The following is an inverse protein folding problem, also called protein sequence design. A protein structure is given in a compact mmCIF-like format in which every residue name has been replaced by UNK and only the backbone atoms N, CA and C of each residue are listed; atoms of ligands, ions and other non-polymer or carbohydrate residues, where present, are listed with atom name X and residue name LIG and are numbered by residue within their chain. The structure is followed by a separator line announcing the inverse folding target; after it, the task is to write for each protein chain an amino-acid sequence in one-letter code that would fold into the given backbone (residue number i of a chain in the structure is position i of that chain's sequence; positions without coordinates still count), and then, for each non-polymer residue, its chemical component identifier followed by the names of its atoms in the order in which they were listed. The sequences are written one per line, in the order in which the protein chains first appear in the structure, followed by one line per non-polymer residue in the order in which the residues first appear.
data_IF_854373109324
#
_entry.id   IF_854373109324
#
_cell.length_a   1.000
_cell.length_b   1.000
_cell.length_c   1.000
_cell.angle_alpha   90.00
_cell.angle_beta   90.00
_cell.angle_gamma   90.00
#
_symmetry.space_group_name_H-M   'P 1'
#
loop_
_entity.id
_entity.type
_entity.pdbx_description
1 polymer ?
#
# COMPACT_ATOMS: atom_id res chain seq x y z
N UNK A 1 -57.71 -2.10 -18.51
CA UNK A 1 -56.95 -0.89 -17.92
C UNK A 1 -56.48 -1.31 -16.35
N UNK A 2 -55.23 -1.30 -16.16
CA UNK A 2 -54.07 -0.63 -16.84
C UNK A 2 -52.51 -1.80 -16.13
N UNK A 3 -52.41 -2.75 -17.42
CA UNK A 3 -51.36 -3.69 -17.20
C UNK A 3 -50.28 -3.98 -18.33
N UNK A 4 -50.39 -2.47 -19.38
CA UNK A 4 -49.31 -1.89 -20.18
C UNK A 4 -48.41 -0.65 -20.03
N UNK A 5 -48.26 -0.11 -18.68
CA UNK A 5 -47.84 1.00 -18.30
C UNK A 5 -46.26 0.71 -17.69
N UNK A 6 -46.12 -0.92 -17.22
CA UNK A 6 -45.16 -1.25 -16.54
C UNK A 6 -43.88 -1.46 -17.24
N UNK A 7 -44.35 -2.48 -18.37
CA UNK A 7 -43.27 -3.01 -19.03
C UNK A 7 -42.11 -1.63 -20.44
N UNK A 8 -42.87 -0.47 -20.00
CA UNK A 8 -42.55 0.58 -20.48
C UNK A 8 -41.50 1.81 -19.75
N UNK A 9 -41.66 1.63 -18.28
CA UNK A 9 -40.69 1.72 -17.24
C UNK A 9 -39.12 1.51 -17.57
N UNK A 10 -39.66 -0.13 -17.76
CA UNK A 10 -38.49 -0.58 -17.44
C UNK A 10 -37.53 -1.10 -18.61
N UNK A 11 -37.62 -0.73 -19.76
CA UNK A 11 -36.83 -0.63 -20.65
C UNK A 11 -36.22 1.06 -21.14
N UNK A 12 -36.83 2.03 -20.54
CA UNK A 12 -36.26 3.40 -20.58
C UNK A 12 -35.02 3.52 -19.50
N UNK A 13 -35.12 2.57 -18.58
CA UNK A 13 -34.39 2.56 -17.47
C UNK A 13 -32.41 2.02 -17.96
N UNK A 14 -32.84 0.85 -18.71
CA UNK A 14 -31.82 -0.34 -18.83
C UNK A 14 -31.23 0.72 -20.42
N UNK A 15 -32.27 1.56 -21.08
CA UNK A 15 -31.60 2.47 -22.13
C UNK A 15 -30.39 3.44 -21.65
N UNK A 16 -30.83 4.20 -20.27
CA UNK A 16 -29.91 5.03 -20.11
C UNK A 16 -28.38 4.73 -19.30
N UNK A 17 -28.74 3.33 -18.27
CA UNK A 17 -27.54 2.66 -18.02
C UNK A 17 -26.52 2.06 -19.32
N UNK A 18 -26.81 1.81 -20.35
CA UNK A 18 -26.05 1.72 -21.30
C UNK A 18 -25.29 2.61 -22.07
N UNK A 19 -25.83 3.82 -22.01
CA UNK A 19 -25.39 5.50 -22.27
C UNK A 19 -23.91 5.83 -21.69
N UNK A 20 -24.19 5.32 -20.26
CA UNK A 20 -23.34 5.78 -19.05
C UNK A 20 -22.09 4.42 -19.94
N UNK A 21 -22.10 3.13 -19.55
CA UNK A 21 -21.44 1.94 -19.71
C UNK A 21 -20.59 2.64 -20.80
N UNK A 22 -21.09 3.38 -22.06
CA UNK A 22 -20.35 3.57 -23.33
C UNK A 22 -19.50 4.78 -23.22
N UNK A 23 -19.72 5.37 -22.19
CA UNK A 23 -19.09 6.84 -21.81
C UNK A 23 -17.64 5.94 -21.14
N UNK A 24 -17.58 5.22 -19.99
CA UNK A 24 -16.71 4.57 -19.19
C UNK A 24 -15.46 3.36 -20.33
N UNK A 25 -16.03 3.05 -21.56
CA UNK A 25 -15.45 2.48 -22.34
C UNK A 25 -14.48 3.21 -23.45
N UNK A 26 -15.03 4.41 -23.78
CA UNK A 26 -14.45 5.27 -24.78
C UNK A 26 -13.33 6.27 -24.63
N UNK A 27 -12.60 5.90 -23.27
CA UNK A 27 -11.24 6.06 -23.45
C UNK A 27 -10.39 5.35 -23.98
N UNK A 28 -10.88 5.29 -25.29
CA UNK A 28 -9.48 4.97 -26.12
C UNK A 28 -8.16 5.74 -26.40
N UNK A 29 -7.49 5.34 -25.20
CA UNK A 29 -5.49 5.69 -25.66
C UNK A 29 -5.62 6.68 -26.51
N UNK A 30 -5.72 8.02 -26.20
CA UNK A 30 -4.45 9.22 -26.12
C UNK A 30 -3.89 9.12 -25.55
N UNK A 31 -2.84 8.57 -25.80
CA UNK A 31 -1.54 8.42 -25.05
C UNK A 31 -0.61 9.58 -24.99
N UNK A 32 -1.67 10.51 -24.26
CA UNK A 32 -0.84 11.93 -23.68
C UNK A 32 0.62 11.13 -23.35
N UNK A 33 1.78 11.40 -23.74
CA UNK A 33 3.16 10.85 -22.79
C UNK A 33 2.58 12.13 -21.76
N UNK A 34 2.87 11.78 -20.59
CA UNK A 34 2.83 12.31 -19.48
C UNK A 34 4.45 13.36 -19.46
N UNK A 35 4.32 14.63 -19.37
CA UNK A 35 5.89 15.32 -19.87
C UNK A 35 6.43 14.85 -18.20
N UNK A 36 7.44 14.75 -18.91
CA UNK A 36 8.58 14.34 -17.54
C UNK A 36 8.09 14.40 -15.68
N UNK A 37 7.77 15.90 -16.27
CA UNK A 37 7.86 16.81 -14.84
C UNK A 37 5.77 16.46 -14.18
N UNK A 38 4.99 15.48 -14.68
CA UNK A 38 3.68 15.18 -14.21
C UNK A 38 3.56 13.85 -13.82
N UNK A 39 2.68 13.65 -12.63
CA UNK A 39 2.16 12.71 -12.19
C UNK A 39 1.08 12.05 -11.83
N UNK A 40 0.48 11.44 -10.90
CA UNK A 40 -1.03 11.21 -10.87
C UNK A 40 -1.38 11.23 -9.52
N UNK A 41 -2.65 12.11 -9.05
CA UNK A 41 -3.15 12.14 -8.17
C UNK A 41 -4.29 11.89 -8.02
N UNK A 42 -5.37 10.47 -8.10
CA UNK A 42 -6.01 9.95 -7.81
C UNK A 42 -6.33 10.10 -9.78
N UNK A 43 -7.38 10.31 -10.13
CA UNK A 43 -7.48 10.26 -11.56
C UNK A 43 -7.22 11.70 -11.91
N UNK A 44 -6.75 12.73 -11.04
CA UNK A 44 -6.03 13.56 -11.59
C UNK A 44 -4.44 13.96 -11.92
N UNK A 45 -4.29 14.38 -12.87
CA UNK A 45 -2.49 14.64 -13.32
C UNK A 45 -2.20 16.19 -12.77
N UNK A 46 -0.97 15.78 -12.03
CA UNK A 46 -0.41 17.11 -11.45
C UNK A 46 1.00 17.32 -11.56
N UNK A 47 1.48 18.18 -11.25
CA UNK A 47 2.77 18.54 -11.20
C UNK A 47 3.69 17.37 -10.16
N UNK A 48 5.01 16.61 -10.65
CA UNK A 48 5.52 15.67 -9.43
C UNK A 48 6.10 16.31 -8.08
N UNK A 49 6.05 17.69 -8.38
CA UNK A 49 6.78 18.14 -7.10
C UNK A 49 5.23 18.79 -6.02
N UNK A 50 3.88 18.34 -6.92
CA UNK A 50 3.04 19.25 -6.10
C UNK A 50 2.17 17.77 -5.48
N UNK A 51 2.53 16.43 -6.09
CA UNK A 51 2.11 15.24 -5.36
C UNK A 51 2.37 14.87 -4.17
N UNK A 52 3.58 15.30 -3.92
CA UNK A 52 3.74 14.87 -2.22
C UNK A 52 3.24 15.43 -1.49
N UNK A 53 3.35 17.04 -1.76
CA UNK A 53 2.02 17.76 -1.13
C UNK A 53 0.90 17.96 -0.82
N UNK A 54 0.16 16.97 -1.60
CA UNK A 54 -1.11 16.74 -2.13
C UNK A 54 -1.65 15.27 -1.09
N UNK A 55 -0.76 14.43 -0.83
CA UNK A 55 -0.23 12.78 -0.55
C UNK A 55 -0.17 13.17 0.87
N UNK A 56 0.55 14.56 1.50
CA UNK A 56 0.98 14.50 2.54
C UNK A 56 -0.17 15.47 3.85
N UNK A 57 -1.02 16.10 2.85
CA UNK A 57 -2.35 16.55 3.02
C UNK A 57 -3.58 15.52 3.33
N UNK A 58 -3.55 14.45 2.46
CA UNK A 58 -4.48 13.74 2.78
C UNK A 58 -4.00 12.33 4.36
N UNK A 59 -2.81 12.66 4.27
CA UNK A 59 -2.32 11.52 5.53
C UNK A 59 -2.41 12.34 6.94
N UNK A 60 -2.09 14.12 6.73
CA UNK A 60 -1.51 14.60 8.07
C UNK A 60 -3.64 14.99 8.26
N UNK A 61 -4.19 14.82 6.96
CA UNK A 61 -5.88 15.17 7.49
C UNK A 61 -5.99 13.87 8.33
N UNK A 62 -5.83 12.81 7.97
CA UNK A 62 -6.20 11.63 8.22
C UNK A 62 -5.14 10.30 9.36
N UNK A 63 -4.04 11.23 9.42
CA UNK A 63 -3.33 10.36 10.34
C UNK A 63 -4.02 9.94 12.04
N UNK A 64 -4.69 10.74 12.24
CA UNK A 64 -5.61 9.71 13.70
C UNK A 64 -6.19 8.84 13.45
N UNK A 65 -7.22 9.05 12.10
CA UNK A 65 -7.84 8.28 11.51
C UNK A 65 -7.50 7.08 10.66
N UNK A 66 -6.23 6.97 10.63
CA UNK A 66 -5.94 6.10 9.23
C UNK A 66 -6.66 4.31 9.82
N UNK A 67 -6.18 4.18 10.46
CA UNK A 67 -6.44 2.96 11.27
C UNK A 67 -8.14 2.88 10.72
N UNK A 68 -9.15 3.86 11.00
CA UNK A 68 -10.39 3.94 11.11
C UNK A 68 -10.53 3.48 9.12
N UNK A 69 -10.01 4.51 8.45
CA UNK A 69 -10.41 4.24 6.83
C UNK A 69 -9.97 2.81 6.50
N UNK A 70 -9.14 2.26 6.94
CA UNK A 70 -8.37 1.02 6.40
C UNK A 70 -9.21 -0.12 7.06
N UNK A 71 -9.97 0.45 8.29
CA UNK A 71 -10.54 -0.49 9.04
C UNK A 71 -12.36 -0.61 8.08
N UNK A 72 -13.16 0.69 7.58
CA UNK A 72 -13.98 0.53 6.87
C UNK A 72 -13.82 0.26 5.56
N UNK A 73 -13.05 0.82 4.45
CA UNK A 73 -12.65 0.30 3.48
C UNK A 73 -11.98 -1.54 3.34
N UNK A 74 -11.75 -2.19 4.38
CA UNK A 74 -11.22 -3.71 4.25
C UNK A 74 -12.65 -4.30 5.09
N UNK A 75 -13.74 -3.73 5.51
CA UNK A 75 -14.46 -4.23 6.86
C UNK A 75 -13.71 -4.96 8.01
N UNK A 76 -12.36 -4.43 7.91
CA UNK A 76 -10.71 -4.77 9.03
C UNK A 76 -10.28 -6.18 9.13
N UNK A 77 -10.75 -6.61 7.41
CA UNK A 77 -9.63 -7.48 7.21
C UNK A 77 -8.16 -7.33 6.97
N UNK A 78 -7.94 -5.79 6.74
CA UNK A 78 -6.89 -5.50 6.42
C UNK A 78 -5.62 -6.17 7.16
N UNK A 79 -6.19 -6.67 8.64
CA UNK A 79 -5.71 -6.43 10.06
C UNK A 79 -5.03 -7.94 9.80
N UNK A 80 -6.02 -9.01 9.12
CA UNK A 80 -5.47 -10.18 8.75
C UNK A 80 -4.64 -10.13 7.63
N UNK A 81 -4.42 -9.50 6.46
CA UNK A 81 -3.63 -9.44 5.63
C UNK A 81 -2.42 -9.33 6.51
N UNK A 82 -2.06 -8.26 7.09
CA UNK A 82 -1.22 -7.84 7.59
C UNK A 82 -0.55 -8.63 8.47
N UNK A 83 -0.89 -9.72 9.04
CA UNK A 83 -0.55 -10.43 10.07
C UNK A 83 -0.21 -11.98 9.42
N UNK A 84 -1.00 -12.02 7.89
CA UNK A 84 -0.63 -13.46 6.77
C UNK A 84 0.76 -12.78 6.13
N UNK A 85 0.77 -11.16 6.13
CA UNK A 85 1.96 -10.88 5.44
C UNK A 85 3.35 -11.11 6.30
N UNK A 86 3.55 -10.32 7.58
CA UNK A 86 4.18 -10.63 8.87
C UNK A 86 4.83 -12.01 8.74
N UNK A 87 3.72 -12.79 8.95
CA UNK A 87 3.71 -14.75 8.94
C UNK A 87 4.57 -15.41 7.85
N UNK A 88 4.41 -14.70 6.63
CA UNK A 88 4.34 -15.43 5.44
C UNK A 88 6.48 -14.86 5.29
N UNK A 89 6.76 -13.81 5.76
CA UNK A 89 8.23 -13.44 5.65
C UNK A 89 8.88 -14.09 7.11
N UNK A 90 8.48 -15.08 7.75
CA UNK A 90 8.88 -15.12 8.50
C UNK A 90 10.37 -14.88 9.52
N UNK A 91 10.28 -13.06 9.87
CA UNK A 91 11.15 -12.73 10.11
C UNK A 91 11.82 -12.90 11.27
N UNK A 92 12.80 -12.98 11.47
CA UNK A 92 13.70 -12.85 12.93
C UNK A 92 15.09 -13.59 12.61
N UNK A 93 16.17 -13.65 13.20
CA UNK A 93 17.28 -14.28 13.74
C UNK A 93 17.18 -15.55 14.04
N UNK A 94 17.64 -16.72 13.49
CA UNK A 94 17.71 -18.43 14.01
C UNK A 94 18.21 -18.68 14.89
N UNK A 95 17.78 -19.14 15.80
CA UNK A 95 18.63 -20.08 16.68
C UNK A 95 19.99 -20.51 16.40
N UNK A 96 21.08 -19.93 17.08
CA UNK A 96 22.51 -20.55 16.50
C UNK A 96 23.10 -19.63 15.66
N UNK A 97 22.48 -18.63 15.46
CA UNK A 97 23.16 -17.26 14.18
C UNK A 97 23.45 -16.28 15.59
N UNK A 98 24.76 -15.68 15.11
CA UNK A 98 24.89 -14.58 16.35
C UNK A 98 24.83 -12.75 15.15
N UNK A 99 24.18 -13.16 13.54
CA UNK A 99 23.64 -11.80 12.89
C UNK A 99 22.39 -11.57 13.42
N UNK A 100 23.09 -10.21 13.78
CA UNK A 100 21.92 -9.54 13.70
C UNK A 100 21.17 -8.93 12.62
N UNK A 101 19.85 -8.91 12.73
CA UNK A 101 19.22 -8.34 11.43
C UNK A 101 18.92 -6.91 11.29
N UNK A 102 18.93 -6.36 10.48
CA UNK A 102 18.54 -4.85 9.85
C UNK A 102 17.44 -5.17 9.12
N UNK A 103 16.12 -4.50 10.02
CA UNK A 103 14.62 -4.36 9.19
C UNK A 103 14.16 -2.84 8.93
N UNK A 104 13.79 -2.81 7.91
CA UNK A 104 13.26 -1.55 7.41
C UNK A 104 11.70 -1.75 6.58
N UNK A 105 10.82 -0.21 7.46
CA UNK A 105 9.57 0.03 7.29
C UNK A 105 9.20 0.99 6.65
N UNK A 106 8.82 0.94 5.24
CA UNK A 106 9.11 1.92 4.46
C UNK A 106 7.23 2.34 3.79
N UNK A 107 7.31 4.04 4.35
CA UNK A 107 5.59 4.64 4.75
C UNK A 107 4.58 3.86 5.76
N UNK A 108 5.44 3.41 6.92
CA UNK A 108 4.95 2.59 7.44
C UNK A 108 4.70 3.41 8.99
N UNK A 109 4.59 4.59 9.05
CA UNK A 109 5.14 5.78 10.22
C UNK A 109 4.31 5.12 10.78
N UNK A 110 2.98 4.53 11.00
CA UNK A 110 2.19 4.28 12.60
C UNK A 110 2.97 3.25 13.27
N UNK A 111 3.96 2.56 12.46
CA UNK A 111 4.52 1.38 13.07
C UNK A 111 3.94 0.51 13.07
N UNK A 112 2.92 0.07 12.64
CA UNK A 112 2.08 -1.32 12.59
C UNK A 112 2.60 -2.96 12.19
N UNK A 113 3.40 -2.79 10.73
CA UNK A 113 4.07 -3.57 10.79
C UNK A 113 5.11 -3.64 11.26
N UNK A 114 6.51 -2.67 11.34
CA UNK A 114 7.45 -2.63 11.99
C UNK A 114 7.26 -3.62 14.05
N UNK A 115 5.85 -3.11 14.47
CA UNK A 115 5.75 -3.96 15.74
C UNK A 115 5.47 -4.97 15.24
N UNK A 116 4.31 -5.46 14.18
CA UNK A 116 4.49 -7.09 14.13
C UNK A 116 5.63 -7.53 13.54
N UNK A 117 6.22 -7.17 12.91
CA UNK A 117 7.75 -7.88 12.52
C UNK A 117 8.53 -8.17 13.54
N UNK A 118 8.81 -7.33 14.88
CA UNK A 118 9.63 -7.44 15.99
C UNK A 118 8.82 -8.96 16.66
N UNK A 119 7.56 -8.13 17.12
CA UNK A 119 6.93 -9.37 17.49
C UNK A 119 6.93 -10.86 17.30
N UNK A 120 6.70 -11.13 15.82
CA UNK A 120 7.17 -11.86 14.87
C UNK A 120 8.27 -12.82 15.35
N UNK A 121 9.32 -11.83 15.34
CA UNK A 121 10.72 -12.24 15.24
C UNK A 121 11.02 -13.07 17.05
N UNK A 122 10.79 -12.38 18.03
CA UNK A 122 10.55 -12.41 19.48
C UNK A 122 9.40 -13.98 19.49
N UNK A 123 8.53 -13.90 18.78
CA UNK A 123 7.46 -14.78 19.53
C UNK A 123 7.83 -16.44 18.83
N UNK A 124 8.37 -16.32 17.49
CA UNK A 124 8.89 -17.47 16.63
C UNK A 124 10.41 -17.89 16.42
N UNK A 125 11.67 -17.05 17.22
CA UNK A 125 12.81 -17.49 16.94
C UNK A 125 13.50 -16.79 18.40
N UNK A 126 12.74 -15.77 19.05
CA UNK A 126 13.87 -15.36 20.67
C UNK A 126 14.36 -14.17 19.80
N UNK A 127 13.98 -13.82 19.02
CA UNK A 127 14.89 -12.61 18.91
C UNK A 127 14.44 -11.51 19.29
N UNK A 128 15.68 -10.80 20.01
CA UNK A 128 15.72 -9.65 20.64
C UNK A 128 16.35 -8.94 20.94
N UNK A 129 17.10 -9.05 19.34
CA UNK A 129 18.28 -8.00 19.18
C UNK A 129 18.38 -7.31 17.53
N UNK A 130 17.51 -7.97 16.84
CA UNK A 130 17.57 -7.09 15.38
C UNK A 130 17.01 -6.01 15.48
N UNK A 131 17.08 -5.28 15.22
CA UNK A 131 17.12 -3.66 14.74
C UNK A 131 15.99 -3.23 13.52
N UNK A 132 14.93 -2.03 13.69
CA UNK A 132 13.91 -1.64 12.67
C UNK A 132 14.30 -0.45 12.99
N UNK A 133 14.01 0.20 11.88
CA UNK A 133 14.00 1.17 11.00
C UNK A 133 12.95 1.81 10.42
N UNK A 134 12.12 2.81 11.02
CA UNK A 134 10.73 2.57 10.14
C UNK A 134 10.94 4.38 9.76
N UNK A 135 10.46 4.54 8.14
CA UNK A 135 10.83 5.30 7.54
C UNK A 135 9.35 5.99 7.09
N UNK A 136 9.09 7.18 7.19
CA UNK A 136 8.03 8.11 6.73
C UNK A 136 8.24 9.01 5.69
N UNK A 137 7.54 9.89 5.29
CA UNK A 137 7.59 10.87 4.34
C UNK A 137 6.92 12.29 5.54
N UNK A 138 6.02 11.85 5.61
CA UNK A 138 4.93 12.42 6.66
C UNK A 138 5.52 12.30 8.01
N UNK A 139 5.93 13.72 8.67
CA UNK A 139 6.03 13.72 10.51
C UNK A 139 5.34 13.61 11.34
N UNK A 140 4.17 13.60 10.68
CA UNK A 140 2.83 13.50 11.38
C UNK A 140 2.71 11.87 11.83
N UNK A 141 3.12 11.05 11.18
CA UNK A 141 3.00 9.78 10.77
C UNK A 141 3.61 9.30 11.89
N UNK A 142 4.89 9.79 11.62
CA UNK A 142 5.86 8.82 12.03
C UNK A 142 5.55 9.49 14.07
N UNK A 143 5.35 10.42 14.02
CA UNK A 143 5.03 11.28 15.60
C UNK A 143 3.83 10.50 16.29
N UNK A 144 2.45 9.85 15.25
CA UNK A 144 1.60 8.80 15.89
C UNK A 144 2.35 7.30 16.01
N UNK A 145 3.36 6.96 15.54
CA UNK A 145 4.30 5.57 15.74
C UNK A 145 4.84 5.67 16.79
N UNK A 146 5.69 6.98 17.15
CA UNK A 146 6.65 7.21 18.38
C UNK A 146 5.80 7.22 19.63
N UNK A 147 4.31 7.38 19.73
CA UNK A 147 3.91 7.28 20.29
C UNK A 147 3.19 6.49 20.77
N UNK A 148 3.30 5.59 19.78
CA UNK A 148 2.35 3.62 19.73
C UNK A 148 3.83 3.13 20.64
N UNK A 149 4.98 3.60 20.05
CA UNK A 149 5.77 2.82 20.36
C UNK A 149 5.94 3.12 21.89
N UNK A 150 6.25 4.44 22.85
CA UNK A 150 5.94 4.56 24.06
C UNK A 150 4.97 4.44 24.58
N UNK A 151 3.74 3.90 24.11
CA UNK A 151 2.65 3.35 25.19
C UNK A 151 2.31 2.24 25.18
N UNK A 152 3.64 1.09 23.87
CA UNK A 152 3.63 -0.35 24.09
C UNK A 152 4.77 -0.83 25.25
N UNK A 153 4.22 -1.65 26.12
CA UNK A 153 5.13 -2.06 27.13
C UNK A 153 6.79 -2.55 27.03
N UNK A 154 6.78 -3.17 25.78
CA UNK A 154 7.70 -3.53 25.45
C UNK A 154 8.85 -2.97 24.41
N UNK A 155 8.22 -2.06 23.61
CA UNK A 155 8.76 -1.01 22.85
C UNK A 155 9.26 0.72 23.55
N UNK A 156 8.52 0.62 24.46
CA UNK A 156 9.11 2.43 25.09
C UNK A 156 10.21 2.49 25.76
N UNK A 157 10.71 3.52 24.34
CA UNK A 157 12.35 3.76 24.47
C UNK A 157 13.23 2.74 24.18
N UNK A 158 13.38 1.47 23.66
CA UNK A 158 13.51 0.40 22.94
C UNK A 158 14.86 1.41 22.01
N UNK A 159 15.80 1.08 22.24
CA UNK A 159 16.90 1.55 21.22
C UNK A 159 17.10 0.94 19.65
N UNK A 160 16.33 -0.19 19.29
CA UNK A 160 16.41 -1.02 18.42
C UNK A 160 15.30 0.08 17.22
N UNK A 161 14.77 0.33 17.91
CA UNK A 161 13.86 1.12 16.75
C UNK A 161 14.30 2.65 16.10
N UNK A 162 13.90 2.93 15.13
CA UNK A 162 14.44 4.29 14.52
C UNK A 162 13.42 4.88 14.37
N UNK A 163 12.68 6.01 14.02
CA UNK A 163 11.47 6.74 13.14
C UNK A 163 12.74 7.99 12.77
N UNK A 164 12.76 7.49 10.92
CA UNK A 164 13.04 8.34 10.03
C UNK A 164 12.57 9.11 9.10
N UNK A 165 12.46 10.38 9.25
CA UNK A 165 11.22 11.05 7.97
C UNK A 165 12.78 11.36 6.73
N UNK A 166 11.83 10.45 6.08
CA UNK A 166 12.82 10.08 4.24
C UNK A 166 11.86 10.02 3.38
N UNK A 167 12.50 10.43 1.99
CA UNK A 167 11.89 9.60 0.97
C UNK A 167 11.96 8.36 0.81
N UNK A 168 10.52 8.07 0.05
CA UNK A 168 11.34 6.22 -0.28
C UNK A 168 12.05 6.22 -1.53
N UNK A 169 11.76 7.00 -2.60
CA UNK A 169 12.59 7.01 -3.45
C UNK A 169 13.94 7.13 -3.46
N UNK A 170 14.73 7.83 -2.30
CA UNK A 170 15.90 8.54 -2.10
C UNK A 170 16.39 7.53 -1.07
N UNK A 171 16.16 7.38 -0.25
CA UNK A 171 16.31 6.96 1.10
C UNK A 171 18.16 7.33 1.47
N UNK A 172 18.03 8.69 1.40
CA UNK A 172 20.06 9.39 1.71
C UNK A 172 20.30 9.04 2.60
N UNK A 173 19.53 8.13 4.00
CA UNK A 173 20.36 8.74 5.48
C UNK A 173 20.16 6.65 5.37
N UNK A 174 19.69 6.10 4.69
CA UNK A 174 20.07 4.37 4.43
C UNK A 174 21.52 4.08 3.44
N UNK A 175 22.26 3.54 4.30
CA UNK A 175 23.28 3.23 3.26
C UNK A 175 22.67 2.13 2.63
N UNK A 176 23.38 2.06 1.25
CA UNK A 176 23.50 0.85 0.49
C UNK A 176 23.82 -0.46 1.47
N UNK A 177 23.53 -1.30 0.81
CA UNK A 177 23.43 -2.92 1.02
C UNK A 177 23.40 -2.94 2.64
N UNK A 178 22.58 -2.39 3.11
CA UNK A 178 22.66 -2.33 4.89
C UNK A 178 21.70 -3.17 5.35
N UNK A 179 20.27 -3.09 4.59
CA UNK A 179 19.26 -3.85 5.76
C UNK A 179 19.08 -5.26 4.70
N UNK A 180 18.47 -5.84 5.68
CA UNK A 180 18.37 -7.51 5.23
C UNK A 180 16.30 -7.88 4.75
N UNK A 181 15.86 -7.07 5.24
CA UNK A 181 13.99 -7.00 4.99
C UNK A 181 13.81 -5.10 5.02
N UNK A 182 13.36 -5.26 3.85
CA UNK A 182 12.16 -4.17 3.37
C UNK A 182 11.10 -4.50 3.04
N UNK A 183 10.20 -3.51 3.99
CA UNK A 183 8.98 -3.94 4.25
C UNK A 183 8.12 -2.66 3.51
N UNK A 184 6.70 -2.44 2.78
CA UNK A 184 6.07 -1.53 2.60
C UNK A 184 4.90 -2.07 2.52
N UNK A 185 3.96 -1.03 2.88
CA UNK A 185 2.48 -2.07 3.22
C UNK A 185 1.41 -0.96 3.08
N UNK A 186 0.67 -0.80 2.04
CA UNK A 186 -0.64 0.43 1.46
C UNK A 186 0.42 1.44 1.53
N UNK A 187 1.76 1.88 1.29
CA UNK A 187 2.13 3.28 1.20
C UNK A 187 2.23 3.05 -0.16
N UNK A 188 3.03 1.92 -1.10
CA UNK A 188 3.95 2.12 -2.22
C UNK A 188 2.80 3.21 -3.53
N UNK A 189 1.57 2.82 -3.50
CA UNK A 189 0.54 3.21 -4.51
C UNK A 189 0.88 4.93 -4.10
N UNK A 190 0.88 5.39 -3.49
CA UNK A 190 1.17 6.85 -3.18
C UNK A 190 2.50 7.04 -3.95
N UNK A 191 3.58 6.72 -3.95
CA UNK A 191 4.88 7.15 -4.30
C UNK A 191 4.82 7.79 -5.65
N UNK A 192 5.63 8.67 -5.93
CA UNK A 192 5.45 9.85 -7.29
C UNK A 192 5.87 8.93 -8.22
N UNK A 193 7.07 8.37 -8.07
CA UNK A 193 7.81 7.12 -9.08
C UNK A 193 8.12 6.01 -8.20
N UNK A 194 7.16 5.00 -8.38
CA UNK A 194 7.22 3.16 -8.14
C UNK A 194 8.83 2.94 -8.61
N UNK A 195 9.01 3.12 -10.24
CA UNK A 195 10.01 2.46 -10.31
C UNK A 195 11.74 2.56 -9.56
N UNK A 196 11.46 4.24 -9.32
CA UNK A 196 12.88 4.85 -8.57
C UNK A 196 12.63 4.00 -6.73
N UNK A 197 11.67 4.17 -6.50
CA UNK A 197 11.28 3.73 -5.47
C UNK A 197 11.66 1.91 -5.05
N UNK A 198 11.58 1.09 -5.88
CA UNK A 198 12.16 -0.06 -6.46
C UNK A 198 13.46 -0.25 -6.38
N UNK A 199 13.93 0.61 -7.77
CA UNK A 199 15.88 0.92 -7.28
C UNK A 199 16.54 0.94 -5.99
N UNK A 200 15.48 2.10 -5.39
CA UNK A 200 16.23 2.50 -4.14
C UNK A 200 16.24 1.54 -2.74
N UNK A 201 14.74 0.27 -3.13
CA UNK A 201 14.45 -0.69 -2.15
C UNK A 201 15.72 -1.69 -2.49
N UNK A 202 16.12 -2.06 -3.67
CA UNK A 202 17.40 -2.56 -4.12
C UNK A 202 18.61 -1.99 -3.48
N UNK A 203 18.58 -0.87 -4.11
CA UNK A 203 19.95 -0.31 -3.26
C UNK A 203 20.77 -0.99 -1.95
N UNK A 204 19.50 -0.48 -0.98
CA UNK A 204 19.35 -0.87 0.43
C UNK A 204 19.64 -1.81 0.80
N UNK A 205 19.00 -2.70 -0.07
CA UNK A 205 19.16 -4.36 0.58
C UNK A 205 20.21 -5.05 0.40
N UNK A 206 20.63 -5.55 1.51
CA UNK A 206 21.78 -6.82 1.03
C UNK A 206 21.96 -7.62 -0.05
N UNK A 207 22.79 -8.47 -0.55
CA UNK A 207 22.44 -9.71 -0.94
C UNK A 207 22.22 -10.76 -0.40
N UNK A 208 21.01 -11.24 -0.68
CA UNK A 208 20.19 -11.71 0.03
C UNK A 208 19.04 -11.69 0.77
N UNK A 209 19.33 -9.81 0.49
CA UNK A 209 17.92 -9.24 1.14
C UNK A 209 16.75 -9.22 0.46
N UNK A 210 15.51 -9.27 1.33
CA UNK A 210 14.58 -9.55 0.82
C UNK A 210 13.36 -8.16 0.93
N UNK A 211 12.95 -8.24 -0.11
CA UNK A 211 12.09 -7.10 -0.57
C UNK A 211 10.26 -7.53 -0.17
N UNK A 212 9.70 -6.90 0.36
CA UNK A 212 8.11 -7.54 0.42
C UNK A 212 7.46 -6.18 0.64
N UNK A 213 6.31 -6.33 -0.14
CA UNK A 213 4.82 -5.30 -0.54
C UNK A 213 3.99 -5.99 -0.17
N UNK A 214 2.83 -5.26 0.63
CA UNK A 214 1.51 -5.34 0.77
C UNK A 214 0.83 -4.72 -0.10
N UNK A 215 0.14 -4.87 -0.81
CA UNK A 215 -0.57 -3.77 -1.54
C UNK A 215 -2.20 -3.76 -2.03
N UNK A 216 -2.96 -2.81 -1.60
CA UNK A 216 -4.19 -3.21 -2.83
C UNK A 216 -3.88 -3.95 -4.43
N UNK A 217 -4.46 -4.49 -4.82
CA UNK A 217 -4.18 -5.13 -6.56
C UNK A 217 -5.95 -4.53 -7.16
N UNK A 218 -5.50 -5.46 -8.22
CA UNK A 218 -6.95 -5.96 -9.08
C UNK A 218 -7.60 -7.42 -8.73
N UNK A 219 -9.00 -7.27 -8.79
CA UNK A 219 -9.54 -8.59 -8.50
C UNK A 219 -9.78 -9.80 -9.75
N UNK A 220 -9.46 -11.04 -9.31
CA UNK A 220 -9.00 -11.71 -10.48
C UNK A 220 -10.43 -11.83 -11.07
N UNK A 221 -11.02 -12.21 -10.76
CA UNK A 221 -12.17 -12.76 -11.27
C UNK A 221 -13.11 -11.21 -12.04
N UNK A 222 -14.12 -11.17 -13.52
CA UNK A 222 -14.23 -9.85 -13.76
C UNK A 222 -15.73 -9.54 -13.02
N UNK A 223 -16.37 -10.93 -12.39
CA UNK A 223 -17.56 -10.42 -11.84
C UNK A 223 -17.74 -10.09 -10.31
N UNK A 224 -16.91 -10.27 -9.76
CA UNK A 224 -15.71 -9.72 -8.72
C UNK A 224 -15.60 -8.09 -8.49
N UNK A 225 -14.49 -7.83 -9.42
CA UNK A 225 -13.87 -7.00 -9.79
C UNK A 225 -15.04 -5.71 -10.62
N UNK A 226 -16.16 -5.92 -10.68
CA UNK A 226 -17.26 -5.03 -11.48
C UNK A 226 -17.75 -4.51 -10.13
N UNK A 227 -18.06 -5.68 -9.54
CA UNK A 227 -18.90 -5.41 -7.95
C UNK A 227 -17.87 -4.40 -7.09
N UNK A 228 -16.49 -5.21 -6.98
CA UNK A 228 -15.93 -3.90 -5.91
C UNK A 228 -15.93 -2.83 -6.82
N UNK A 229 -15.52 -2.71 -8.14
CA UNK A 229 -15.21 -1.10 -8.28
C UNK A 229 -16.38 -0.29 -7.89
N UNK A 230 -17.84 -1.20 -8.62
CA UNK A 230 -19.09 -0.41 -8.23
C UNK A 230 -19.28 0.07 -6.63
N UNK A 231 -19.22 -0.80 -5.74
CA UNK A 231 -18.70 -0.66 -4.21
C UNK A 231 -18.26 0.31 -4.12
N UNK A 232 -16.44 0.20 -4.24
CA UNK A 232 -15.78 1.02 -4.12
C UNK A 232 -16.01 2.36 -4.25
N UNK A 233 -16.41 2.95 -5.70
CA UNK A 233 -16.70 4.31 -6.53
C UNK A 233 -17.92 4.86 -5.57
N UNK A 234 -18.68 3.85 -4.80
CA UNK A 234 -20.13 4.87 -4.36
C UNK A 234 -20.46 4.14 -3.12
N UNK A 235 -19.67 3.37 -2.68
CA UNK A 235 -19.89 3.82 -0.97
C UNK A 235 -19.16 4.02 -0.08
N UNK A 236 -17.75 3.50 -0.59
CA UNK A 236 -16.55 3.99 0.51
C UNK A 236 -15.99 5.76 0.38
N UNK A 237 -16.53 6.13 -0.44
CA UNK A 237 -15.89 7.73 -0.07
C UNK A 237 -17.46 8.20 0.71
N UNK A 238 -18.59 7.37 0.66
CA UNK A 238 -20.18 8.22 0.92
C UNK A 238 -19.79 8.19 2.97
N UNK A 239 -19.50 6.70 2.85
CA UNK A 239 -18.73 6.05 4.12
C UNK A 239 -17.74 6.93 4.96
N UNK A 240 -16.84 7.51 3.87
CA UNK A 240 -16.20 8.13 4.43
C UNK A 240 -16.47 9.49 5.17
N UNK A 241 -17.33 10.02 4.08
CA UNK A 241 -18.16 11.59 4.39
C UNK A 241 -18.74 11.53 5.81
N UNK A 242 -19.29 10.16 5.88
CA UNK A 242 -20.27 9.86 7.23
C UNK A 242 -19.30 9.77 8.42
N UNK A 243 -18.34 8.79 8.24
CA UNK A 243 -17.37 7.97 9.35
C UNK A 243 -16.15 9.16 9.83
N UNK A 244 -15.88 9.83 9.07
CA UNK A 244 -14.18 10.42 9.20
C UNK A 244 -14.37 12.20 9.08
N UNK A 245 -15.67 12.15 8.08
CA UNK A 245 -16.18 13.59 7.61
C UNK A 245 -14.76 14.06 6.28
N UNK A 246 -14.60 13.51 5.87
CA UNK A 246 -13.87 13.10 4.62
C UNK A 246 -13.76 12.56 3.74
N UNK A 247 -14.51 13.06 2.40
CA UNK A 247 -14.84 12.31 1.58
C UNK A 247 -13.92 12.44 0.40
N UNK A 248 -13.02 13.33 0.23
CA UNK A 248 -11.70 13.43 -0.75
C UNK A 248 -10.83 12.54 -0.36
N UNK A 249 -10.41 12.50 0.67
CA UNK A 249 -9.04 11.41 0.70
C UNK A 249 -9.94 9.88 0.65
N UNK A 250 -10.75 9.44 0.74
CA UNK A 250 -11.88 8.03 0.24
C UNK A 250 -11.71 8.09 -0.92
N UNK A 251 -11.89 9.23 -1.67
CA UNK A 251 -11.92 9.01 -3.50
C UNK A 251 -11.06 8.72 -3.49
N UNK A 252 -9.61 9.81 -3.16
CA UNK A 252 -8.66 9.54 -3.68
C UNK A 252 -7.70 8.11 -3.11
N UNK A 253 -8.36 7.65 -2.08
CA UNK A 253 -7.60 6.24 -2.20
C UNK A 253 -8.24 5.19 -2.96
N UNK A 254 -9.74 5.32 -3.34
CA UNK A 254 -10.53 4.38 -4.32
C UNK A 254 -9.84 4.68 -5.68
N UNK A 255 -9.02 5.55 -6.34
CA UNK A 255 -8.75 5.80 -7.58
C UNK A 255 -7.07 5.99 -7.79
N UNK A 256 -6.50 5.38 -6.28
CA UNK A 256 -5.21 5.29 -6.37
C UNK A 256 -5.18 4.05 -6.67
N UNK A 257 -5.91 2.81 -6.15
CA UNK A 257 -6.16 1.55 -5.95
C UNK A 257 -6.81 1.35 -7.85
N UNK A 258 -7.17 2.00 -8.44
CA UNK A 258 -7.66 2.39 -10.20
C UNK A 258 -6.50 2.33 -10.57
N UNK A 259 -5.76 3.19 -10.46
CA UNK A 259 -4.40 3.39 -11.21
C UNK A 259 -2.97 2.28 -10.45
N UNK A 260 -3.23 1.79 -9.23
CA UNK A 260 -2.18 0.95 -9.40
C UNK A 260 -2.17 -0.50 -10.36
N UNK A 261 -0.73 -0.69 -10.80
CA UNK A 261 -0.45 -0.83 -11.59
C UNK A 261 -1.25 -3.07 -11.12
N UNK A 262 -1.31 -4.02 -12.41
CA UNK A 262 -2.08 -5.21 -11.89
C UNK A 262 -0.57 -6.25 -10.99
N UNK A 263 -0.90 -6.93 -10.63
CA UNK A 263 -0.09 -8.42 -9.74
C UNK A 263 1.30 -8.43 -10.89
N UNK A 264 1.29 -8.97 -12.26
CA UNK A 264 2.09 -9.16 -13.04
C UNK A 264 2.63 -7.97 -13.64
N UNK A 265 2.14 -6.72 -13.50
CA UNK A 265 2.90 -5.66 -13.72
C UNK A 265 3.60 -5.16 -13.00
N UNK A 266 3.19 -5.39 -11.41
CA UNK A 266 3.90 -4.97 -10.45
C UNK A 266 4.85 -5.92 -10.17
N UNK A 267 4.55 -7.23 -10.15
CA UNK A 267 6.18 -7.94 -9.94
C UNK A 267 7.40 -7.98 -11.30
N UNK A 268 6.74 -7.87 -12.68
CA UNK A 268 7.64 -6.80 -13.63
C UNK A 268 8.72 -6.23 -13.03
N UNK A 269 7.59 -4.54 -12.57
CA UNK A 269 8.61 -3.84 -12.29
C UNK A 269 9.36 -4.28 -11.00
N UNK A 270 8.74 -5.22 -10.32
CA UNK A 270 10.49 -5.55 -9.28
C UNK A 270 11.26 -6.43 -9.96
N UNK A 271 10.69 -7.25 -10.82
CA UNK A 271 11.94 -7.85 -11.51
C UNK A 271 13.19 -6.98 -12.34
N UNK A 272 12.32 -5.71 -13.26
CA UNK A 272 13.19 -4.96 -14.00
C UNK A 272 14.06 -4.49 -12.85
N UNK A 273 13.96 -3.63 -11.60
CA UNK A 273 14.40 -3.24 -10.56
C UNK A 273 15.98 -4.22 -10.42
N UNK A 274 15.98 -5.26 -10.51
CA UNK A 274 16.94 -6.36 -10.14
C UNK A 274 16.69 -7.16 -9.47
N UNK A 275 15.25 -7.62 -8.31
CA UNK A 275 15.25 -8.57 -7.85
C UNK A 275 14.77 -9.93 -8.50
N UNK A 276 15.37 -10.57 -7.41
CA UNK A 276 14.44 -12.12 -8.42
C UNK A 276 13.70 -12.66 -7.65
N UNK A 277 12.39 -13.04 -8.75
CA UNK A 277 11.33 -13.23 -8.07
C UNK A 277 11.00 -15.03 -7.92
N UNK A 278 10.59 -15.29 -6.95
CA UNK A 278 10.24 -16.94 -6.63
C UNK A 278 9.27 -17.24 -7.48
N UNK A 279 8.63 -18.22 -8.21
CA UNK A 279 7.48 -18.21 -9.11
C UNK A 279 6.97 -17.30 -9.20
N UNK A 280 5.58 -17.04 -9.34
CA UNK A 280 5.16 -15.80 -9.89
C UNK A 280 5.52 -14.22 -9.36
N UNK A 281 6.32 -14.40 -7.90
CA UNK A 281 6.64 -13.58 -7.31
C UNK A 281 5.00 -12.24 -6.44
N UNK A 282 4.33 -12.90 -6.62
CA UNK A 282 3.30 -12.39 -5.62
C UNK A 282 2.23 -13.49 -4.94
N UNK A 283 1.33 -13.16 -4.15
CA UNK A 283 0.32 -14.09 -3.60
C UNK A 283 -1.19 -13.46 -3.80
N UNK A 284 -1.86 -13.49 -3.85
CA UNK A 284 -3.52 -12.65 -3.87
C UNK A 284 -4.12 -13.59 -2.61
N UNK A 285 -4.88 -11.89 -1.69
CA UNK A 285 -5.28 -11.87 -0.95
C UNK A 285 -6.94 -11.50 -1.32
N UNK A 286 -7.57 -12.09 -0.54
CA UNK A 286 -9.24 -12.22 -0.94
C UNK A 286 -9.74 -11.93 -1.77
N UNK A 287 -9.31 -12.62 -3.22
CA UNK A 287 -9.37 -12.78 -4.38
C UNK A 287 -8.83 -11.82 -5.60
N UNK A 288 -7.41 -11.17 -4.45
CA UNK A 288 -7.04 -10.21 -5.22
C UNK A 288 -7.49 -8.80 -4.88
N UNK A 289 -7.99 -8.56 -3.86
CA UNK A 289 -8.55 -7.24 -3.78
C UNK A 289 -7.35 -6.34 -2.58
N UNK A 290 -5.98 -7.46 -2.27
CA UNK A 290 -5.07 -7.22 -1.84
C UNK A 290 -4.13 -8.32 -2.44
N UNK A 291 -2.70 -7.60 -2.32
CA UNK A 291 -1.31 -8.93 -2.83
C UNK A 291 -0.67 -8.32 -1.80
N UNK A 292 0.24 -9.37 -1.95
CA UNK A 292 1.12 -10.02 -1.30
C UNK A 292 2.64 -9.67 -2.74
N UNK A 293 3.75 -9.24 -2.60
CA UNK A 293 4.80 -9.37 -3.83
C UNK A 293 5.72 -9.54 -2.92
N UNK A 294 7.27 -10.33 -3.49
CA UNK A 294 8.25 -10.52 -2.41
C UNK A 294 9.15 -11.01 -3.40
N UNK A 295 10.74 -10.51 -3.20
CA UNK A 295 11.62 -9.85 -4.32
C UNK A 295 13.12 -10.27 -3.58
N UNK A 296 13.69 -10.94 -3.92
CA UNK A 296 15.02 -11.31 -3.39
C UNK A 296 16.10 -10.98 -4.42
N UNK A 297 17.37 -9.87 -3.34
CA UNK A 297 18.16 -9.25 -4.07
C UNK A 297 19.61 -10.50 -4.13
N UNK A 298 19.87 -11.12 -4.70
CA UNK A 298 20.74 -11.92 -5.13
C UNK A 298 22.07 -11.45 -5.41
#
# INVERSE_FOLDING_TARGET
MNRLGAAQRLTRGLAAGRTQLHHLRAFSTSGSRLNDKQTHFGFKTVDKDSKESLVGQVFSSVASKYDIMNDVMSFGIHRLWKDDFVNTLNPGRRAGSDEQLSFLDVAGGSGDIAFRILDNAKRRHGDVTSNMTVVDINPNMLAEGEKRAAAHPEYANDPRIKFLVQNAETLDQIPDESQDLYTVAFGIRNFTNIPKALETAHRVLKPGGVFACLEFSKVDNFVLDQVYTQYSFNVIPMMGQIVAGDRDSYQYLVESIVRFPTQEKFAQMIQDAGFTLAGEGYKNLTFGVAAVHIGVKL
#
